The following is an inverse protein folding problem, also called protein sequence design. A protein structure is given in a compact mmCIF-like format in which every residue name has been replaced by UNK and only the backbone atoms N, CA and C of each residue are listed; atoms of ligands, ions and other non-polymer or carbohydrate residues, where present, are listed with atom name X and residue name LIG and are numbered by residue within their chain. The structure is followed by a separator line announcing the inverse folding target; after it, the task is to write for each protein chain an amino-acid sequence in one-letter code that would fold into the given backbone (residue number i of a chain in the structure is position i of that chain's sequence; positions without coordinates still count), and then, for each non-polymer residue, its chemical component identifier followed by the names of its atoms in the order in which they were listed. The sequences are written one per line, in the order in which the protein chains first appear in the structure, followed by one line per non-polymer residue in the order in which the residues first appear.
data_IF_919905784625
#
_entry.id   IF_919905784625
#
_cell.length_a   1.000
_cell.length_b   1.000
_cell.length_c   1.000
_cell.angle_alpha   90.00
_cell.angle_beta   90.00
_cell.angle_gamma   90.00
#
_symmetry.space_group_name_H-M   'P 1'
#
loop_
_entity.id
_entity.type
_entity.pdbx_description
1 polymer ?
#
# COMPACT_ATOMS: atom_id res chain seq x y z
N UNK A 1 -3.16 -36.51 28.47
CA UNK A 1 -1.90 -37.79 29.44
C UNK A 1 -0.77 -37.17 28.60
N UNK A 2 -0.21 -37.02 27.60
CA UNK A 2 0.74 -36.38 26.97
C UNK A 2 1.12 -34.91 27.54
N UNK A 3 -0.04 -34.09 27.49
CA UNK A 3 0.56 -32.66 27.93
C UNK A 3 0.63 -32.99 29.47
N UNK A 4 -0.58 -33.65 30.01
CA UNK A 4 0.75 -33.55 31.44
C UNK A 4 1.98 -34.31 31.90
N UNK A 5 2.09 -34.65 30.78
CA UNK A 5 3.59 -35.25 31.21
C UNK A 5 4.67 -34.57 30.67
N UNK A 6 4.60 -33.79 29.70
CA UNK A 6 5.15 -32.42 29.49
C UNK A 6 5.30 -31.84 30.46
N UNK A 7 4.39 -31.22 31.42
CA UNK A 7 4.29 -30.26 32.69
C UNK A 7 4.50 -31.17 33.58
N UNK A 8 4.92 -31.94 33.92
CA UNK A 8 5.22 -32.79 35.12
C UNK A 8 7.03 -32.99 34.62
N UNK A 9 7.38 -33.38 33.26
CA UNK A 9 8.57 -33.42 33.56
C UNK A 9 9.60 -32.07 33.23
N UNK A 10 8.64 -30.63 33.14
CA UNK A 10 9.41 -29.73 32.90
C UNK A 10 9.25 -28.85 34.23
N UNK A 11 8.57 -29.04 35.41
CA UNK A 11 8.32 -29.30 36.77
C UNK A 11 8.86 -29.99 37.59
N UNK A 12 9.69 -31.36 37.08
CA UNK A 12 10.16 -32.11 37.95
C UNK A 12 11.65 -31.57 38.66
N UNK A 13 12.05 -30.71 37.78
CA UNK A 13 13.36 -30.16 37.75
C UNK A 13 13.31 -28.54 39.10
N UNK A 14 13.97 -28.21 40.03
CA UNK A 14 13.85 -27.35 40.98
C UNK A 14 14.86 -26.54 40.18
N UNK A 15 14.38 -24.88 40.26
CA UNK A 15 15.17 -23.99 39.54
C UNK A 15 16.26 -23.48 39.74
N UNK A 16 17.47 -24.67 40.94
CA UNK A 16 18.42 -24.47 41.24
C UNK A 16 19.23 -25.26 40.92
N UNK A 17 18.66 -26.18 40.17
CA UNK A 17 19.66 -27.16 39.29
C UNK A 17 20.74 -27.11 38.13
N UNK A 18 21.54 -27.57 38.26
CA UNK A 18 22.68 -26.97 36.87
C UNK A 18 22.42 -28.22 35.98
N UNK A 19 21.49 -28.92 35.98
CA UNK A 19 20.87 -29.94 34.44
C UNK A 19 19.24 -29.27 34.09
N UNK A 20 19.36 -29.23 32.89
CA UNK A 20 17.67 -28.39 32.31
C UNK A 20 16.80 -29.97 31.19
N UNK A 21 16.29 -30.23 31.91
CA UNK A 21 15.35 -31.35 31.02
C UNK A 21 13.79 -30.68 29.95
N UNK A 22 14.10 -30.95 28.92
CA UNK A 22 13.31 -30.47 27.93
C UNK A 22 12.17 -31.60 27.65
N UNK A 23 11.04 -31.46 27.79
CA UNK A 23 10.04 -33.10 27.54
C UNK A 23 9.46 -32.19 26.21
N UNK A 24 9.09 -33.24 25.27
CA UNK A 24 8.48 -32.88 23.89
C UNK A 24 7.73 -33.72 23.85
N UNK A 25 6.39 -34.22 22.84
CA UNK A 25 5.61 -35.18 22.91
C UNK A 25 4.79 -34.28 21.32
N UNK A 26 4.37 -35.38 20.73
CA UNK A 26 3.30 -35.55 19.20
C UNK A 26 2.25 -34.27 19.38
N UNK A 27 1.84 -34.08 20.58
CA UNK A 27 0.93 -33.30 21.35
C UNK A 27 1.53 -31.75 21.12
N UNK A 28 2.31 -31.80 21.73
CA UNK A 28 3.41 -30.23 21.75
C UNK A 28 3.71 -29.97 20.18
N UNK A 29 3.94 -30.79 19.34
CA UNK A 29 4.21 -30.30 17.92
C UNK A 29 3.00 -29.74 17.43
N UNK A 30 1.71 -30.42 17.26
CA UNK A 30 0.77 -30.24 16.96
C UNK A 30 0.14 -28.55 17.49
N UNK A 31 0.69 -28.74 18.95
CA UNK A 31 0.18 -27.16 19.36
C UNK A 31 0.87 -26.44 19.39
N UNK A 32 2.27 -26.60 18.84
CA UNK A 32 2.60 -25.43 18.18
C UNK A 32 2.63 -25.21 17.02
N UNK A 33 2.41 -25.99 15.97
CA UNK A 33 1.77 -25.88 14.76
C UNK A 33 0.53 -24.97 14.59
N UNK A 34 -0.60 -25.46 15.58
CA UNK A 34 -1.96 -24.76 16.02
C UNK A 34 -0.93 -23.15 16.46
N UNK A 35 -0.60 -22.87 17.08
CA UNK A 35 -0.17 -21.63 17.52
C UNK A 35 0.75 -20.96 16.40
N UNK A 36 1.31 -21.74 15.79
CA UNK A 36 1.73 -20.75 14.59
C UNK A 36 0.91 -20.46 13.44
N UNK A 37 -0.75 -21.25 13.79
CA UNK A 37 -2.02 -21.20 13.03
C UNK A 37 -2.73 -20.18 13.36
N UNK A 38 -2.50 -19.92 14.86
CA UNK A 38 -3.15 -18.63 15.48
C UNK A 38 -3.33 -17.64 15.00
N UNK A 39 -4.18 -17.04 14.24
CA UNK A 39 -4.35 -15.71 13.98
C UNK A 39 -4.65 -14.66 14.79
N UNK A 40 -4.02 -13.64 15.33
CA UNK A 40 -4.17 -13.21 16.10
C UNK A 40 -5.05 -11.69 15.46
N UNK A 41 -6.10 -11.60 15.87
CA UNK A 41 -7.23 -10.46 15.21
C UNK A 41 -6.22 -9.21 15.24
N UNK A 42 -5.93 -8.95 16.32
CA UNK A 42 -5.52 -7.41 16.62
C UNK A 42 -4.27 -7.18 15.61
N UNK A 43 -3.28 -8.11 15.27
CA UNK A 43 -2.20 -8.11 14.78
C UNK A 43 -2.99 -7.71 12.96
N UNK A 44 -3.86 -8.69 12.81
CA UNK A 44 -4.72 -8.05 11.26
C UNK A 44 -5.64 -6.62 11.00
N UNK A 45 -6.42 -6.60 12.19
CA UNK A 45 -6.57 -5.35 12.52
C UNK A 45 -5.60 -4.10 12.90
N UNK A 46 -4.89 -4.28 13.70
CA UNK A 46 -3.31 -3.50 13.23
C UNK A 46 -2.97 -2.86 12.13
N UNK A 47 -2.95 -4.10 11.81
CA UNK A 47 -1.96 -3.71 9.99
C UNK A 47 -2.93 -3.12 9.22
N UNK A 48 -3.78 -3.25 9.37
CA UNK A 48 -4.62 -2.74 8.31
C UNK A 48 -5.73 -1.43 8.62
N UNK A 49 -5.58 -0.84 10.10
CA UNK A 49 -5.73 0.39 10.63
C UNK A 49 -4.20 1.17 10.43
N UNK A 50 -3.14 0.97 10.59
CA UNK A 50 -1.85 1.23 10.02
C UNK A 50 -1.86 1.71 8.36
N UNK A 51 -2.23 0.61 7.45
CA UNK A 51 -2.65 0.96 6.15
C UNK A 51 -4.16 2.54 5.78
N UNK A 52 -4.51 2.13 6.52
CA UNK A 52 -5.46 3.05 6.65
C UNK A 52 -5.25 4.28 7.09
N UNK A 53 -4.08 4.01 8.00
CA UNK A 53 -3.63 6.12 8.58
C UNK A 53 -2.87 6.28 7.39
N UNK A 54 -2.19 5.27 6.97
CA UNK A 54 -1.20 5.51 5.84
C UNK A 54 -1.47 6.26 4.64
N UNK A 55 -2.89 5.53 4.27
CA UNK A 55 -3.70 6.03 3.38
C UNK A 55 -4.60 7.51 3.44
N UNK A 56 -5.01 7.71 4.48
CA UNK A 56 -5.52 8.75 4.79
C UNK A 56 -4.38 10.14 4.59
N UNK A 57 -3.81 9.63 5.35
CA UNK A 57 -2.56 10.87 5.75
C UNK A 57 -1.49 10.97 4.26
N UNK A 58 -1.53 10.29 3.28
CA UNK A 58 -0.65 10.65 1.88
C UNK A 58 -1.92 11.03 1.05
N UNK A 59 -3.09 10.87 1.04
CA UNK A 59 -4.16 11.46 0.57
C UNK A 59 -4.93 12.50 0.59
N UNK A 60 -4.56 13.27 2.27
CA UNK A 60 -4.76 14.20 2.71
C UNK A 60 -3.93 15.07 2.03
N UNK A 61 -4.04 16.22 1.25
CA UNK A 61 -4.04 17.27 0.71
C UNK A 61 -4.25 18.68 1.70
N UNK A 62 -3.49 19.58 2.04
CA UNK A 62 -3.75 20.36 2.83
C UNK A 62 -4.53 21.63 2.24
N UNK A 63 -4.76 21.59 0.60
CA UNK A 63 -5.85 21.94 0.62
C UNK A 63 -7.38 21.54 0.48
N UNK A 64 -8.32 21.83 1.66
CA UNK A 64 -9.43 21.48 2.11
C UNK A 64 -10.82 21.00 0.98
N UNK A 65 -10.12 21.81 -0.21
CA UNK A 65 -10.94 21.87 -1.74
C UNK A 65 -10.68 20.39 -2.30
N UNK A 66 -9.71 20.26 -2.61
CA UNK A 66 -8.58 18.98 -3.17
C UNK A 66 -8.37 18.00 -2.23
N UNK A 67 -8.51 17.85 -0.96
CA UNK A 67 -8.35 16.69 -0.13
C UNK A 67 -8.87 15.29 -0.77
N UNK A 68 -8.53 14.34 -0.51
CA UNK A 68 -8.95 13.15 -1.19
C UNK A 68 -8.89 11.65 0.18
N UNK A 69 -8.49 12.44 0.86
CA UNK A 69 -8.67 11.14 2.24
C UNK A 69 -10.29 10.64 2.17
N UNK A 70 -11.71 10.68 1.56
CA UNK A 70 -12.45 10.22 1.68
C UNK A 70 -12.30 8.98 0.35
N UNK A 71 -11.53 9.31 -0.25
CA UNK A 71 -11.36 8.46 -1.66
C UNK A 71 -10.29 7.56 -0.84
N UNK A 72 -9.26 7.63 -0.11
CA UNK A 72 -8.14 6.95 0.61
C UNK A 72 -8.94 6.03 1.31
N UNK A 73 -10.16 6.36 1.93
CA UNK A 73 -10.60 5.46 3.29
C UNK A 73 -11.17 4.35 1.90
N UNK A 74 -11.97 4.97 1.74
CA UNK A 74 -12.84 3.92 1.18
C UNK A 74 -12.63 3.11 -0.42
N UNK A 75 -11.34 3.29 -0.64
CA UNK A 75 -10.11 2.62 -1.47
C UNK A 75 -9.68 1.81 -0.51
N UNK A 76 -8.91 1.70 0.56
CA UNK A 76 -8.51 1.01 1.08
C UNK A 76 -9.87 -0.38 1.79
N UNK A 77 -10.94 0.43 2.15
CA UNK A 77 -12.15 -0.70 2.75
C UNK A 77 -12.34 -1.57 1.40
N UNK A 78 -12.50 -0.66 0.24
CA UNK A 78 -12.85 -1.85 -0.85
C UNK A 78 -12.07 -2.45 -1.05
N UNK A 79 -10.11 -2.62 -1.06
CA UNK A 79 -9.29 -3.25 -0.76
C UNK A 79 -9.21 -4.57 -0.27
N UNK A 80 -9.90 -4.10 0.97
CA UNK A 80 -10.12 -4.95 2.45
C UNK A 80 -11.25 -5.71 2.15
N UNK A 81 -12.72 -5.31 1.30
CA UNK A 81 -13.09 -6.21 1.14
C UNK A 81 -13.14 -7.01 0.09
N UNK A 82 -12.31 -6.62 -1.69
CA UNK A 82 -11.97 -7.63 -2.43
C UNK A 82 -11.19 -8.66 -1.67
N UNK A 83 -10.44 -8.80 -0.96
CA UNK A 83 -9.03 -9.87 -0.26
C UNK A 83 -10.76 -10.86 0.85
N UNK A 84 -11.26 -9.87 1.54
CA UNK A 84 -12.27 -10.68 1.90
C UNK A 84 -13.21 -11.78 1.05
N UNK A 85 -13.67 -10.98 0.05
CA UNK A 85 -14.20 -11.92 -0.92
C UNK A 85 -13.48 -12.96 -1.64
N UNK A 86 -12.38 -12.91 -2.30
CA UNK A 86 -11.23 -13.31 -2.63
C UNK A 86 -11.08 -15.14 -2.04
N UNK A 87 -10.89 -14.72 -0.57
CA UNK A 87 -10.85 -15.56 0.47
C UNK A 87 -12.40 -16.83 1.00
N UNK A 88 -13.35 -15.96 0.72
CA UNK A 88 -14.58 -15.98 0.75
C UNK A 88 -14.65 -17.29 -0.74
N UNK A 89 -14.67 -16.95 -1.64
CA UNK A 89 -14.63 -17.64 -2.91
C UNK A 89 -13.88 -18.72 -2.37
N UNK A 90 -12.58 -18.59 -2.45
CA UNK A 90 -11.63 -20.12 -1.95
C UNK A 90 -12.55 -20.55 -0.98
N UNK A 91 -12.91 -20.16 0.12
CA UNK A 91 -13.22 -20.83 1.50
C UNK A 91 -14.69 -22.08 0.41
N UNK A 92 -16.04 -21.62 -0.15
CA UNK A 92 -16.00 -22.08 -1.13
C UNK A 92 -16.24 -23.16 -2.04
N UNK A 93 -15.33 -22.48 -2.78
CA UNK A 93 -14.29 -23.79 -3.24
C UNK A 93 -13.40 -25.00 -2.88
N UNK A 94 -13.59 -25.01 -1.44
CA UNK A 94 -13.06 -26.13 -0.71
C UNK A 94 -11.71 -26.16 -0.43
N UNK A 95 -10.94 -24.64 -1.09
CA UNK A 95 -9.48 -24.98 -0.44
C UNK A 95 -9.19 -24.74 0.91
N UNK A 96 -8.55 -25.33 1.47
CA UNK A 96 -8.12 -25.72 3.30
C UNK A 96 -7.16 -23.97 3.29
N UNK A 97 -7.36 -23.64 4.38
CA UNK A 97 -6.46 -22.56 4.87
C UNK A 97 -5.30 -23.04 5.46
N UNK A 98 -4.36 -22.79 5.33
CA UNK A 98 -3.26 -22.64 5.97
C UNK A 98 -2.76 -21.48 7.15
N UNK A 99 -1.88 -21.58 7.71
CA UNK A 99 -1.21 -20.46 8.77
C UNK A 99 -0.89 -19.49 7.97
N UNK A 100 -0.33 -19.83 6.52
CA UNK A 100 0.68 -18.56 6.11
C UNK A 100 -0.24 -17.41 5.21
N UNK A 101 -1.54 -18.28 4.70
CA UNK A 101 -2.43 -17.11 4.03
C UNK A 101 -3.66 -16.63 5.27
N UNK A 102 -3.67 -17.30 6.47
CA UNK A 102 -4.29 -16.51 7.52
C UNK A 102 -3.65 -15.53 7.71
N UNK A 103 -2.57 -15.49 7.91
CA UNK A 103 -0.89 -14.85 8.36
C UNK A 103 -0.20 -13.61 7.63
N UNK A 104 -0.21 -13.77 6.33
CA UNK A 104 0.64 -13.34 5.45
C UNK A 104 -0.04 -12.68 4.03
N UNK A 105 -0.87 -13.49 3.44
CA UNK A 105 -1.76 -13.28 2.57
C UNK A 105 -2.86 -12.33 2.68
N UNK A 106 -3.38 -11.74 3.85
CA UNK A 106 -3.72 -10.52 3.62
C UNK A 106 -3.39 -9.00 3.37
N UNK A 107 -2.34 -9.15 4.07
CA UNK A 107 -1.43 -7.96 3.79
C UNK A 107 -0.61 -7.73 2.51
N UNK A 108 -0.30 -9.38 1.83
CA UNK A 108 0.59 -9.16 0.80
C UNK A 108 -0.71 -8.48 -0.20
N UNK A 109 -1.66 -9.31 -0.63
CA UNK A 109 -2.72 -8.51 -1.11
C UNK A 109 -3.40 -7.21 -1.00
N UNK A 110 -3.80 -6.95 0.59
CA UNK A 110 -3.69 -5.57 0.62
C UNK A 110 -2.56 -4.71 0.08
N UNK A 111 -1.39 -4.78 0.01
CA UNK A 111 -0.08 -4.41 0.24
C UNK A 111 -0.54 -3.67 -1.73
N UNK A 112 -0.41 -4.77 -2.57
CA UNK A 112 -0.61 -4.87 -3.93
C UNK A 112 -1.99 -4.07 -4.49
N UNK A 113 -2.89 -4.23 -3.75
CA UNK A 113 -4.29 -3.57 -3.95
C UNK A 113 -4.12 -2.31 -3.92
N UNK A 114 -3.12 -1.86 -3.18
CA UNK A 114 -3.72 -0.54 -2.82
C UNK A 114 -2.68 0.12 -3.17
N UNK A 115 -1.79 -0.12 -3.84
CA UNK A 115 -0.69 0.31 -5.04
C UNK A 115 -1.56 0.91 -6.50
N UNK A 116 -2.24 0.31 -7.08
CA UNK A 116 -2.97 0.10 -7.99
C UNK A 116 -4.49 1.30 -7.60
N UNK A 117 -5.18 1.37 -5.99
CA UNK A 117 -5.53 2.71 -5.93
C UNK A 117 -5.15 3.45 -6.31
N UNK A 118 -3.82 3.63 -5.26
CA UNK A 118 -2.77 4.68 -5.10
C UNK A 118 -2.55 5.26 -6.65
N UNK A 119 -1.58 4.76 -7.17
CA UNK A 119 -1.77 5.00 -9.17
C UNK A 119 -2.43 5.47 -9.92
N UNK A 120 -4.19 5.03 -9.38
CA UNK A 120 -5.13 5.48 -9.91
C UNK A 120 -5.91 6.97 -9.49
N UNK A 121 -5.62 7.16 -7.88
CA UNK A 121 -5.90 8.14 -7.42
C UNK A 121 -5.37 9.08 -7.86
N UNK A 122 -3.93 9.08 -7.94
CA UNK A 122 -2.78 9.97 -8.24
C UNK A 122 -3.01 10.30 -9.77
N UNK A 123 -2.74 9.50 -11.21
CA UNK A 123 -3.36 10.05 -11.96
C UNK A 123 -4.43 10.76 -12.29
N UNK A 124 -5.58 10.44 -11.47
CA UNK A 124 -6.91 11.22 -11.56
C UNK A 124 -6.62 12.74 -10.99
N UNK A 125 -6.03 13.02 -9.86
CA UNK A 125 -5.78 13.93 -9.90
C UNK A 125 -4.30 14.98 -10.47
N UNK A 126 -4.27 14.30 -11.66
CA UNK A 126 -3.15 14.75 -12.07
C UNK A 126 -3.73 14.94 -13.55
N UNK A 127 -5.03 14.61 -14.03
CA UNK A 127 -5.81 14.93 -14.94
C UNK A 127 -6.13 16.01 -15.16
N UNK A 128 -5.92 16.84 -16.07
CA UNK A 128 -5.82 18.27 -16.61
C UNK A 128 -7.39 18.76 -16.36
N UNK A 129 -7.32 20.02 -15.74
CA UNK A 129 -8.78 20.66 -15.39
C UNK A 129 -9.69 20.79 -17.11
N UNK A 130 -8.99 21.12 -18.09
CA UNK A 130 -9.52 21.47 -19.29
C UNK A 130 -9.89 20.00 -19.91
N UNK A 131 -10.77 18.95 -19.33
CA UNK A 131 -11.12 17.80 -19.94
C UNK A 131 -12.42 17.81 -19.35
N UNK A 132 -13.47 17.44 -19.57
CA UNK A 132 -15.00 18.07 -19.70
C UNK A 132 -15.16 16.77 -18.25
N UNK A 133 -16.49 16.95 -17.40
CA UNK A 133 -16.76 16.25 -16.02
C UNK A 133 -16.64 14.93 -16.50
N UNK A 134 -17.84 15.16 -17.34
CA UNK A 134 -18.28 13.43 -18.28
C UNK A 134 -16.64 12.34 -18.62
N UNK A 135 -16.20 13.26 -19.48
CA UNK A 135 -14.95 12.64 -19.91
C UNK A 135 -13.63 11.93 -18.99
N UNK A 136 -12.95 12.54 -17.95
CA UNK A 136 -12.42 12.55 -17.15
C UNK A 136 -12.28 11.36 -16.26
N UNK A 137 -13.34 11.02 -16.31
CA UNK A 137 -12.92 9.55 -15.73
C UNK A 137 -12.74 8.49 -16.51
N UNK A 138 -13.40 8.39 -17.75
CA UNK A 138 -12.31 7.88 -18.78
C UNK A 138 -11.39 7.86 -19.12
N UNK A 139 -10.95 8.68 -19.32
CA UNK A 139 -9.56 9.79 -19.76
C UNK A 139 -8.28 8.91 -18.57
N UNK A 140 -8.86 8.94 -17.51
CA UNK A 140 -7.85 8.72 -16.42
C UNK A 140 -7.88 6.80 -16.73
N UNK A 141 -8.82 6.84 -16.55
CA UNK A 141 -8.77 5.22 -16.81
C UNK A 141 -7.94 4.62 -18.46
N UNK A 142 -8.32 5.42 -19.28
CA UNK A 142 -7.96 4.84 -20.81
C UNK A 142 -5.93 5.20 -20.33
N UNK A 143 -5.78 6.18 -19.57
CA UNK A 143 -4.49 6.49 -19.24
C UNK A 143 -3.55 5.41 -18.34
N UNK A 144 -4.24 5.14 -17.33
CA UNK A 144 -3.96 4.63 -16.12
C UNK A 144 -4.19 3.33 -16.07
N UNK A 145 -5.52 2.73 -16.65
CA UNK A 145 -5.76 1.34 -16.37
C UNK A 145 -5.64 0.17 -17.09
N UNK A 146 -4.49 0.83 -18.32
CA UNK A 146 -3.75 0.11 -19.20
C UNK A 146 -2.43 -0.75 -18.41
N UNK A 147 -1.82 0.02 -17.50
CA UNK A 147 -0.77 -0.23 -16.52
C UNK A 147 -1.24 -1.11 -15.35
N UNK A 148 -2.16 -0.68 -14.71
CA UNK A 148 -2.97 -1.45 -13.70
C UNK A 148 -3.45 -2.65 -14.07
N UNK A 149 -4.33 -2.52 -15.52
CA UNK A 149 -4.13 -4.52 -15.86
C UNK A 149 -3.05 -5.32 -16.42
N UNK A 150 -1.81 -4.32 -16.46
CA UNK A 150 -0.87 -5.35 -17.30
C UNK A 150 -0.13 -5.96 -15.55
N UNK A 151 0.14 -4.81 -14.51
CA UNK A 151 0.41 -5.17 -13.06
C UNK A 151 -0.07 -6.52 -12.89
N UNK A 152 -1.71 -6.14 -12.54
CA UNK A 152 -2.64 -7.31 -12.36
C UNK A 152 -2.62 -8.39 -12.69
N UNK A 153 -2.73 -8.41 -14.13
CA UNK A 153 -2.32 -9.87 -15.15
C UNK A 153 -0.94 -10.61 -14.58
N UNK A 154 -0.03 -9.87 -14.58
CA UNK A 154 1.00 -10.17 -14.95
C UNK A 154 1.53 -11.09 -13.04
N UNK A 155 1.06 -10.17 -11.87
CA UNK A 155 0.88 -11.00 -11.02
C UNK A 155 -0.04 -12.33 -10.80
N UNK A 156 -1.40 -12.24 -11.32
CA UNK A 156 -2.02 -13.34 -11.70
C UNK A 156 -1.27 -14.61 -11.81
N UNK A 157 -0.70 -14.21 -13.15
CA UNK A 157 0.35 -15.36 -14.23
C UNK A 157 1.38 -15.60 -12.63
N UNK A 158 2.12 -14.79 -12.40
CA UNK A 158 3.26 -15.20 -11.42
C UNK A 158 2.55 -16.17 -10.16
N UNK A 159 1.61 -15.67 -9.63
CA UNK A 159 0.51 -16.98 -8.64
C UNK A 159 0.23 -17.98 -9.06
N UNK A 160 -0.33 -17.93 -10.71
CA UNK A 160 -0.68 -19.61 -11.06
C UNK A 160 0.59 -20.24 -11.16
N UNK A 161 1.70 -20.00 -11.52
CA UNK A 161 2.74 -20.45 -12.02
C UNK A 161 3.45 -20.66 -10.65
N UNK A 162 3.28 -20.12 -9.29
CA UNK A 162 3.55 -20.70 -8.20
C UNK A 162 2.83 -21.94 -7.36
N UNK A 163 1.91 -22.09 -8.15
CA UNK A 163 0.82 -23.05 -7.79
C UNK A 163 0.93 -24.23 -8.63
N UNK A 164 2.26 -24.43 -9.54
CA UNK A 164 3.00 -25.92 -10.52
C UNK A 164 4.00 -26.26 -9.03
N UNK A 165 4.22 -25.69 -7.73
CA UNK A 165 4.96 -26.24 -6.57
C UNK A 165 3.96 -27.34 -6.13
N UNK A 166 4.70 -28.67 -6.22
CA UNK A 166 4.49 -30.00 -5.36
C UNK A 166 3.64 -29.77 -4.25
N UNK A 167 4.04 -28.41 -3.03
CA UNK A 167 4.39 -28.40 -1.77
C UNK A 167 2.36 -28.34 -1.61
N UNK A 168 1.47 -29.06 -0.94
CA UNK A 168 0.24 -28.57 -1.08
C UNK A 168 0.15 -27.32 -0.24
N UNK A 169 0.55 -26.88 0.79
CA UNK A 169 0.48 -25.53 1.30
C UNK A 169 1.16 -24.65 0.49
N UNK A 170 2.05 -24.27 -0.11
CA UNK A 170 2.44 -23.49 -0.85
C UNK A 170 1.55 -23.44 -2.04
N UNK A 171 1.13 -24.68 -2.54
CA UNK A 171 -0.05 -24.70 -3.73
C UNK A 171 -1.69 -24.01 -3.15
N UNK A 172 -2.11 -23.99 -2.57
CA UNK A 172 -2.98 -24.04 -1.72
C UNK A 172 -2.97 -21.93 -1.69
N UNK A 173 -1.89 -21.64 -0.96
CA UNK A 173 -1.76 -20.32 -0.54
C UNK A 173 -1.18 -19.47 -2.20
N UNK A 174 -0.92 -20.08 -2.98
CA UNK A 174 -0.74 -19.36 -4.41
C UNK A 174 -1.98 -19.74 -4.91
N UNK A 175 -2.93 -20.46 -4.95
CA UNK A 175 -4.18 -20.47 -5.52
C UNK A 175 -5.23 -19.43 -5.36
N UNK A 176 -5.24 -19.38 -3.52
CA UNK A 176 -5.34 -17.66 -3.00
C UNK A 176 -5.22 -16.65 -3.14
N UNK A 177 -3.86 -16.69 -3.29
CA UNK A 177 -3.33 -15.43 -3.64
C UNK A 177 -4.20 -14.99 -4.92
N UNK A 178 -3.84 -15.64 -6.53
CA UNK A 178 -4.14 -15.33 -7.42
C UNK A 178 -5.65 -15.23 -7.60
N UNK A 179 -6.67 -15.62 -6.68
CA UNK A 179 -8.25 -15.44 -7.04
C UNK A 179 -8.03 -14.25 -6.09
N UNK A 180 -7.59 -13.92 -4.97
CA UNK A 180 -7.71 -12.49 -4.29
C UNK A 180 -7.33 -11.19 -5.30
N UNK A 181 -6.34 -11.48 -5.98
CA UNK A 181 -5.54 -10.86 -7.22
C UNK A 181 -6.65 -10.02 -8.07
N UNK A 182 -7.22 -11.33 -8.45
CA UNK A 182 -8.62 -11.27 -9.95
C UNK A 182 -9.49 -10.41 -8.78
N UNK A 183 -9.87 -10.27 -7.95
CA UNK A 183 -11.22 -9.81 -7.36
C UNK A 183 -10.65 -8.28 -7.36
N UNK A 184 -9.10 -8.50 -6.62
CA UNK A 184 -8.94 -6.81 -6.02
C UNK A 184 -8.86 -5.80 -7.50
N UNK A 185 -8.10 -6.75 -8.93
CA UNK A 185 -8.01 -5.89 -9.83
C UNK A 185 -9.74 -6.24 -10.23
N UNK A 186 -10.30 -6.66 -10.36
CA UNK A 186 -12.21 -6.24 -10.60
C UNK A 186 -12.53 -4.78 -9.63
N UNK A 187 -12.59 -4.74 -8.17
CA UNK A 187 -12.81 -4.00 -7.59
C UNK A 187 -12.34 -2.50 -8.19
N UNK A 188 -10.41 -2.76 -7.81
CA UNK A 188 -10.15 -1.38 -8.50
C UNK A 188 -10.26 -1.08 -10.11
N UNK A 189 -10.94 -2.23 -10.91
CA UNK A 189 -11.07 -1.27 -12.32
C UNK A 189 -12.32 -1.04 -12.21
N UNK A 190 -13.65 -1.46 -11.49
CA UNK A 190 -15.34 -1.43 -11.63
C UNK A 190 -15.30 -0.57 -10.91
N UNK A 191 -15.17 -0.71 -9.63
CA UNK A 191 -16.01 0.01 -8.60
C UNK A 191 -15.11 1.06 -8.01
N UNK A 192 -13.70 1.42 -7.86
CA UNK A 192 -12.58 2.41 -7.79
C UNK A 192 -12.95 3.42 -8.52
N UNK A 193 -12.97 3.65 -9.93
CA UNK A 193 -13.53 4.82 -10.68
C UNK A 193 -14.54 5.15 -10.58
N UNK A 194 -15.98 4.32 -9.94
CA UNK A 194 -16.92 5.37 -9.87
C UNK A 194 -17.06 5.72 -8.04
N UNK A 195 -16.55 5.13 -7.01
CA UNK A 195 -15.85 6.21 -6.30
C UNK A 195 -15.03 7.45 -6.70
N UNK A 196 -14.32 7.45 -7.13
CA UNK A 196 -13.79 8.54 -7.89
C UNK A 196 -14.95 9.47 -8.59
N UNK A 197 -15.76 9.28 -9.62
CA UNK A 197 -16.54 9.61 -9.91
C UNK A 197 -17.48 10.77 -9.18
N UNK A 198 -17.92 9.69 -7.99
CA UNK A 198 -18.75 10.42 -7.08
C UNK A 198 -17.41 11.05 -6.39
N UNK A 199 -16.58 11.12 -5.63
CA UNK A 199 -16.10 12.29 -5.44
C UNK A 199 -16.05 13.33 -6.02
N UNK A 200 -15.39 13.39 -7.24
CA UNK A 200 -15.50 14.73 -8.52
C UNK A 200 -17.19 15.47 -8.09
N UNK A 201 -18.25 14.79 -8.26
CA UNK A 201 -19.68 15.19 -7.69
C UNK A 201 -19.39 16.32 -7.10
N UNK A 202 -18.95 15.31 -5.28
CA UNK A 202 -18.89 16.05 -4.27
C UNK A 202 -18.06 17.14 -4.36
N UNK A 203 -17.12 17.33 -4.89
CA UNK A 203 -16.09 18.53 -5.19
C UNK A 203 -16.68 19.50 -6.00
N UNK A 204 -17.29 19.32 -6.91
CA UNK A 204 -18.40 20.39 -7.86
C UNK A 204 -19.47 20.74 -6.83
N UNK A 205 -19.84 20.34 -5.94
CA UNK A 205 -20.77 20.92 -5.30
C UNK A 205 -19.71 21.50 -3.62
N UNK A 206 -18.95 21.77 -3.70
CA UNK A 206 -17.86 22.20 -2.53
C UNK A 206 -18.17 21.39 -1.21
N UNK A 207 -18.50 20.12 -1.38
CA UNK A 207 -18.45 19.70 0.45
C UNK A 207 -17.62 19.24 0.63
N UNK A 208 -17.79 18.73 2.09
CA UNK A 208 -16.33 18.11 2.77
C UNK A 208 -15.95 17.24 3.02
N UNK A 209 -14.78 16.55 2.89
CA UNK A 209 -14.23 15.28 3.32
C UNK A 209 -14.65 14.20 3.79
N UNK A 210 -15.11 13.93 5.02
CA UNK A 210 -15.18 13.15 5.91
C UNK A 210 -16.87 13.52 6.74
N UNK A 211 -17.46 14.51 6.16
CA UNK A 211 -19.16 14.62 6.84
C UNK A 211 -19.76 14.85 5.57
N UNK A 212 -20.38 14.41 4.41
CA UNK A 212 -20.94 14.68 3.12
C UNK A 212 -21.67 15.49 3.33
N UNK A 213 -22.45 15.86 4.92
CA UNK A 213 -23.66 16.94 5.17
C UNK A 213 -23.08 18.31 5.62
N UNK A 214 -21.77 18.51 5.62
CA UNK A 214 -21.25 20.27 6.10
C UNK A 214 -20.42 20.59 4.82
N UNK A 215 -20.92 21.93 4.65
CA UNK A 215 -20.07 22.84 3.42
C UNK A 215 -18.68 23.44 4.38
N UNK A 216 -18.04 23.44 3.27
CA UNK A 216 -16.79 23.93 3.73
C UNK A 216 -16.87 25.59 4.18
N UNK A 217 -16.54 26.09 5.59
CA UNK A 217 -16.67 27.11 5.91
C UNK A 217 -15.95 28.75 5.37
N UNK A 218 -14.53 27.80 4.25
CA UNK A 218 -13.76 28.64 3.12
C UNK A 218 -14.46 28.96 2.10
N UNK A 219 -15.36 30.01 1.97
CA UNK A 219 -15.50 31.05 1.00
C UNK A 219 -16.64 31.63 1.04
N UNK A 220 -16.44 33.11 1.66
CA UNK A 220 -17.73 34.07 1.76
C UNK A 220 -16.95 35.40 2.98
N UNK A 221 -16.00 35.60 2.38
CA UNK A 221 -15.25 37.22 3.05
C UNK A 221 -15.45 37.84 2.10
N UNK A 222 -16.45 38.44 1.84
CA UNK A 222 -17.18 39.82 1.25
C UNK A 222 -15.59 41.01 1.55
N UNK A 223 -14.57 41.20 1.11
CA UNK A 223 -13.49 41.89 1.01
C UNK A 223 -14.24 43.30 0.46
N UNK A 224 -14.68 44.08 1.37
CA UNK A 224 -14.71 45.15 1.37
C UNK A 224 -13.38 46.31 1.01
N UNK A 225 -13.38 46.42 -0.55
CA UNK A 225 -12.19 47.26 -0.87
C UNK A 225 -12.50 48.77 -0.58
N UNK A 226 -11.71 48.83 0.46
CA UNK A 226 -11.81 50.97 1.07
C UNK A 226 -11.12 51.60 0.11
N UNK A 227 -11.55 52.69 -0.27
CA UNK A 227 -10.92 53.53 -1.62
C UNK A 227 -9.41 53.94 -0.70
N UNK A 228 -8.38 53.37 -1.88
CA UNK A 228 -6.95 53.92 -1.46
C UNK A 228 -6.87 54.81 -2.03
N UNK A 229 -6.52 55.99 -1.35
CA UNK A 229 -6.25 57.50 -1.50
C UNK A 229 -4.72 57.43 -2.09
N UNK A 230 -4.61 57.68 -3.47
CA UNK A 230 -3.39 57.86 -4.29
C UNK A 230 -2.94 59.44 -4.07
N UNK A 231 -1.39 59.11 -3.01
CA UNK A 231 -1.30 60.68 -2.41
C UNK A 231 -0.11 60.25 -3.58
N UNK A 232 -0.04 61.39 -4.54
CA UNK A 232 1.19 61.84 -5.61
C UNK A 232 2.41 61.64 -4.52
N UNK A 233 3.54 60.82 -4.78
CA UNK A 233 4.96 60.88 -4.40
C UNK A 233 5.66 61.03 -5.88
N UNK A 234 5.89 62.30 -5.76
CA UNK A 234 7.17 63.27 -6.39
C UNK A 234 7.42 63.88 -5.97
N UNK A 235 8.02 64.38 -5.21
CA UNK A 235 8.79 65.43 -4.40
C UNK A 235 10.18 64.70 -3.51
N UNK A 236 11.29 64.90 -4.83
CA UNK A 236 12.46 64.87 -4.67
C UNK A 236 13.26 65.69 -5.38
N UNK A 237 13.29 66.60 -5.49
CA UNK A 237 14.79 67.86 -5.46
C UNK A 237 14.88 69.25 -4.40
N UNK A 238 16.28 68.77 -3.77
CA UNK A 238 16.25 69.84 -2.88
C UNK A 238 16.81 70.76 -3.37
N UNK A 239 16.70 72.47 -3.19
CA UNK A 239 17.12 73.53 -3.01
C UNK A 239 16.95 74.19 -2.00
N UNK A 240 17.49 75.69 -1.43
CA UNK A 240 18.20 75.66 -0.31
C UNK A 240 17.43 77.31 0.11
N UNK A 241 17.30 77.54 1.95
CA UNK A 241 16.54 78.41 2.50
C UNK A 241 16.80 80.05 2.15
N UNK A 242 15.38 80.55 2.55
CA UNK A 242 15.30 81.98 2.85
C UNK A 242 14.74 82.94 2.10
N UNK A 243 14.04 84.17 2.70
CA UNK A 243 13.65 83.95 2.78
C UNK A 243 12.73 85.52 2.84
N UNK A 244 11.42 85.70 2.76
CA UNK A 244 10.07 87.01 2.43
C UNK A 244 9.24 86.56 2.12
N UNK A 245 7.83 86.70 2.87
CA UNK A 245 6.42 86.39 2.86
C UNK A 245 5.65 86.60 1.39
N UNK A 246 4.54 86.24 1.25
CA UNK A 246 3.31 86.89 1.01
C UNK A 246 2.01 85.40 0.67
N UNK A 247 0.76 85.39 1.28
CA UNK A 247 0.45 84.46 1.01
C UNK A 247 -0.24 84.00 -0.18
N UNK A 248 -0.80 82.68 -0.56
CA UNK A 248 -1.27 82.13 -1.74
C UNK A 248 -1.83 81.01 -1.01
N UNK A 249 -3.14 81.40 -1.41
CA UNK A 249 -4.36 80.19 -0.96
C UNK A 249 -4.55 78.81 -2.08
N UNK A 250 -4.46 77.62 -1.72
CA UNK A 250 -5.04 76.76 -2.58
C UNK A 250 -5.81 75.99 -1.85
N UNK A 251 -6.80 75.62 -3.20
CA UNK A 251 -7.91 75.62 -2.94
C UNK A 251 -8.06 73.52 -3.39
N UNK A 252 -8.13 72.89 -3.05
CA UNK A 252 -7.93 71.75 -3.37
C UNK A 252 -9.77 71.16 -3.49
N UNK A 253 -9.86 70.19 -4.56
CA UNK A 253 -11.33 69.89 -5.33
C UNK A 253 -10.95 68.32 -5.16
N UNK A 254 -12.00 67.30 -4.33
CA UNK A 254 -11.72 66.25 -3.99
C UNK A 254 -13.20 65.65 -4.73
N UNK A 255 -13.23 64.76 -5.59
CA UNK A 255 -13.54 63.80 -6.37
C UNK A 255 -14.20 62.95 -6.07
N UNK A 256 -15.58 62.13 -5.15
CA UNK A 256 -15.56 60.48 -5.10
C UNK A 256 -16.85 59.77 -5.58
N UNK A 257 -16.89 59.26 -6.48
CA UNK A 257 -17.70 58.12 -6.91
C UNK A 257 -17.79 56.81 -6.35
N UNK A 258 -18.96 56.55 -6.03
CA UNK A 258 -19.54 55.45 -5.42
C UNK A 258 -20.13 55.03 -6.61
N UNK A 259 -19.71 53.25 -6.87
CA UNK A 259 -20.72 52.28 -7.63
C UNK A 259 -21.05 51.37 -6.66
N UNK A 260 -22.37 51.10 -6.09
CA UNK A 260 -22.73 50.12 -5.51
C UNK A 260 -23.73 49.39 -6.16
N UNK A 261 -23.29 48.07 -6.69
CA UNK A 261 -23.74 46.81 -7.09
C UNK A 261 -24.69 45.86 -5.88
N UNK A 262 -25.69 45.22 -6.31
CA UNK A 262 -25.87 44.38 -5.71
C UNK A 262 -26.79 43.07 -6.58
N UNK A 263 -26.12 42.14 -6.37
CA UNK A 263 -26.78 40.53 -6.95
C UNK A 263 -27.71 40.24 -5.82
N UNK A 264 -28.93 39.87 -6.38
CA UNK A 264 -30.22 38.81 -5.74
C UNK A 264 -30.33 37.67 -6.89
N UNK A 265 -29.90 36.48 -5.90
CA UNK A 265 -30.35 34.83 -6.51
C UNK A 265 -31.59 34.70 -7.06
N UNK A 266 -32.45 34.77 -7.97
CA UNK A 266 -33.56 34.02 -8.40
C UNK A 266 -33.72 32.41 -7.75
N UNK A 267 -35.01 31.90 -6.91
CA UNK A 267 -34.60 30.50 -6.47
C UNK A 267 -34.43 29.50 -8.03
N UNK A 268 -34.71 29.96 -9.05
CA UNK A 268 -34.03 29.11 -10.33
C UNK A 268 -32.96 29.46 -11.01
N UNK A 269 -31.81 29.65 -9.96
CA UNK A 269 -30.29 29.63 -10.48
C UNK A 269 -29.83 30.38 -11.76
N UNK A 270 -30.73 31.15 -12.07
CA UNK A 270 -29.50 32.30 -12.86
C UNK A 270 -29.61 33.46 -11.80
N UNK A 271 -28.11 34.05 -12.33
CA UNK A 271 -27.60 35.13 -11.55
C UNK A 271 -28.17 36.72 -12.42
N UNK A 272 -28.54 37.70 -12.32
CA UNK A 272 -28.75 38.91 -12.20
C UNK A 272 -28.15 39.98 -11.93
N UNK A 273 -27.63 40.52 -12.40
CA UNK A 273 -26.66 41.78 -12.03
C UNK A 273 -27.24 43.15 -12.32
N UNK A 274 -27.86 43.83 -11.47
CA UNK A 274 -28.51 44.82 -11.59
C UNK A 274 -27.45 46.34 -11.47
N UNK A 275 -26.77 46.66 -12.33
CA UNK A 275 -25.65 47.77 -11.89
C UNK A 275 -26.49 49.30 -12.19
N UNK A 276 -26.94 50.05 -10.76
CA UNK A 276 -27.35 51.27 -11.02
C UNK A 276 -26.20 52.49 -11.69
N UNK A 277 -26.82 53.36 -12.04
CA UNK A 277 -25.40 54.23 -12.98
C UNK A 277 -25.18 55.27 -11.65
N UNK A 278 -23.75 55.63 -11.58
CA UNK A 278 -22.78 56.28 -10.46
C UNK A 278 -23.85 57.43 -10.26
N UNK A 279 -23.69 57.76 -9.17
CA UNK A 279 -24.03 59.40 -8.57
C UNK A 279 -22.83 59.70 -8.47
N UNK A 280 -22.25 61.08 -8.88
CA UNK A 280 -21.37 61.88 -8.37
C UNK A 280 -21.88 63.00 -7.45
N UNK A 281 -21.24 63.29 -6.31
CA UNK A 281 -21.85 64.40 -5.76
C UNK A 281 -20.01 65.07 -5.40
N UNK A 282 -20.60 66.72 -5.74
CA UNK A 282 -19.03 67.78 -6.11
C UNK A 282 -19.34 68.71 -5.11
N UNK A 283 -18.07 68.57 -4.12
CA UNK A 283 -18.58 69.71 -2.62
C UNK A 283 -17.21 70.42 -3.16
N UNK A 284 -17.51 71.86 -3.49
CA UNK A 284 -16.45 72.75 -3.36
C UNK A 284 -16.14 74.15 -2.60
N UNK A 285 -15.42 74.56 -1.96
CA UNK A 285 -16.09 75.99 -1.44
C UNK A 285 -14.59 76.92 -2.37
N UNK A 286 -15.42 78.40 -2.43
CA UNK A 286 -14.86 78.83 -3.15
C UNK A 286 -13.70 80.26 -3.52
N UNK A 287 -12.97 80.72 -4.33
CA UNK A 287 -12.50 81.56 -4.68
C UNK A 287 -12.05 82.43 -6.33
N UNK A 288 -12.97 83.12 -6.70
CA UNK A 288 -13.38 83.89 -8.28
C UNK A 288 -12.14 84.60 -8.75
N UNK A 289 -12.76 84.70 -10.22
CA UNK A 289 -12.79 85.39 -11.23
C UNK A 289 -12.25 85.18 -12.81
N UNK A 290 -12.90 85.94 -13.28
CA UNK A 290 -12.71 85.34 -14.88
C UNK A 290 -11.76 86.55 -15.95
N UNK A 291 -11.77 86.83 -17.23
CA UNK A 291 -11.74 85.52 -18.19
C UNK A 291 -10.88 86.25 -19.49
N UNK A 292 -10.30 86.00 -20.32
CA UNK A 292 -10.94 84.71 -21.84
C UNK A 292 -9.72 84.31 -22.64
N UNK A 293 -9.93 83.52 -23.58
CA UNK A 293 -9.89 83.15 -25.05
C UNK A 293 -9.48 82.29 -25.35
N UNK A 294 -10.16 81.11 -26.31
CA UNK A 294 -9.95 80.74 -27.50
C UNK A 294 -9.18 81.04 -28.91
N UNK A 295 -9.17 79.97 -29.82
CA UNK A 295 -9.56 78.69 -30.12
C UNK A 295 -8.62 78.11 -30.59
N UNK A 296 -8.88 76.31 -31.56
CA UNK A 296 -8.97 75.87 -32.02
C UNK A 296 -7.97 74.57 -32.20
N UNK A 297 -8.42 73.36 -32.71
CA UNK A 297 -7.68 72.13 -33.23
C UNK A 297 -8.28 70.99 -32.63
N UNK A 298 -9.34 70.39 -33.41
CA UNK A 298 -9.89 69.34 -34.21
C UNK A 298 -8.91 68.07 -34.47
N UNK A 299 -10.05 66.99 -33.53
CA UNK A 299 -10.07 65.95 -34.12
C UNK A 299 -10.94 64.27 -33.90
N UNK A 300 -12.05 64.02 -34.01
CA UNK A 300 -12.57 62.97 -34.27
C UNK A 300 -12.14 61.96 -33.40
N UNK A 301 -13.73 61.34 -32.71
CA UNK A 301 -13.81 60.48 -31.92
C UNK A 301 -14.17 59.23 -33.14
N UNK A 302 -13.59 57.86 -32.45
CA UNK A 302 -13.81 56.34 -33.07
C UNK A 302 -14.37 55.84 -31.94
N UNK A 303 -15.77 55.17 -31.72
CA UNK A 303 -16.31 54.26 -30.93
C UNK A 303 -16.02 52.70 -31.10
N UNK A 304 -15.37 52.13 -30.92
CA UNK A 304 -15.69 50.47 -31.10
C UNK A 304 -14.04 50.13 -29.68
N UNK A 305 -14.23 49.60 -28.63
CA UNK A 305 -13.66 49.25 -27.38
C UNK A 305 -15.50 48.39 -26.61
N UNK A 306 -15.82 46.67 -27.15
CA UNK A 306 -16.82 46.15 -27.28
C UNK A 306 -16.44 46.05 -24.89
N UNK A 307 -18.01 46.07 -24.32
CA UNK A 307 -17.81 45.59 -23.14
C UNK A 307 -17.14 43.81 -23.10
N UNK A 308 -17.36 43.50 -23.79
CA UNK A 308 -16.99 41.47 -23.81
C UNK A 308 -15.68 41.21 -22.84
N UNK A 309 -14.41 42.07 -23.29
CA UNK A 309 -13.17 42.01 -22.72
C UNK A 309 -12.64 42.15 -21.51
N UNK A 310 -14.14 43.13 -21.05
CA UNK A 310 -14.03 43.42 -19.58
C UNK A 310 -14.07 41.95 -18.65
N UNK A 311 -15.25 41.02 -18.79
CA UNK A 311 -15.78 40.24 -18.87
C UNK A 311 -14.88 39.09 -19.23
N UNK A 312 -14.27 38.55 -20.30
CA UNK A 312 -12.88 37.60 -20.01
C UNK A 312 -11.89 38.24 -18.67
N UNK A 313 -11.81 39.35 -18.64
CA UNK A 313 -11.00 39.48 -17.67
C UNK A 313 -11.09 39.47 -16.32
N UNK A 314 -12.56 39.12 -16.09
CA UNK A 314 -13.07 39.08 -14.85
C UNK A 314 -13.49 37.34 -14.75
N UNK A 315 -13.55 36.64 -16.40
CA UNK A 315 -13.22 34.80 -16.14
C UNK A 315 -11.97 34.75 -15.20
N UNK A 316 -11.05 35.63 -16.08
CA UNK A 316 -9.86 34.89 -15.68
C UNK A 316 -9.32 35.47 -14.35
N UNK A 317 -10.12 36.16 -13.55
CA UNK A 317 -9.99 36.85 -12.21
C UNK A 317 -10.91 35.70 -11.07
N UNK A 318 -11.04 34.95 -11.60
CA UNK A 318 -11.56 33.76 -10.76
C UNK A 318 -10.17 32.83 -10.52
N UNK A 319 -9.02 33.56 -10.32
CA UNK A 319 -7.75 32.84 -9.50
C UNK A 319 -8.79 32.59 -8.14
N UNK A 320 -9.00 31.22 -7.71
CA UNK A 320 -9.10 30.78 -6.24
C UNK A 320 -7.85 31.36 -5.46
N UNK A 321 -8.53 31.70 -4.70
CA UNK A 321 -7.34 32.45 -3.37
C UNK A 321 -7.04 30.85 -2.39
N UNK A 322 -5.34 30.81 -2.81
CA UNK A 322 -4.90 29.96 -2.16
C UNK A 322 -4.87 29.47 -0.97
N UNK A 323 -5.40 28.82 0.08
CA UNK A 323 -4.98 29.04 1.50
C UNK A 323 -3.52 29.17 1.71
N UNK A 324 -3.65 30.29 2.93
CA UNK A 324 -2.09 30.72 3.04
C UNK A 324 -1.90 29.45 3.45
N UNK A 325 -0.48 28.81 3.15
CA UNK A 325 0.23 27.80 3.43
C UNK A 325 1.35 28.13 4.72
N UNK A 326 1.21 27.75 5.69
CA UNK A 326 2.11 27.67 6.72
C UNK A 326 3.47 27.81 6.61
N UNK A 327 4.38 28.18 6.83
CA UNK A 327 5.87 28.36 6.25
C UNK A 327 6.37 27.16 6.19
N UNK A 328 6.09 26.54 6.85
CA UNK A 328 6.59 24.74 6.77
C UNK A 328 6.36 23.50 5.20
N UNK A 329 5.11 23.72 4.67
CA UNK A 329 4.61 23.05 4.03
C UNK A 329 4.64 23.11 2.75
N UNK A 330 5.99 23.55 2.42
CA UNK A 330 5.78 23.56 0.57
C UNK A 330 7.09 22.27 -0.04
N UNK A 331 6.94 21.13 1.15
CA UNK A 331 7.55 19.77 0.38
C UNK A 331 6.48 18.79 -0.01
N UNK A 332 5.88 18.88 -1.58
CA UNK A 332 5.37 17.76 -2.43
C UNK A 332 6.37 17.32 -2.73
N UNK A 333 6.29 15.56 -2.44
CA UNK A 333 7.17 14.71 -3.18
C UNK A 333 7.55 14.54 -4.43
N UNK A 334 6.45 15.12 -5.03
CA UNK A 334 6.33 15.26 -6.72
C UNK A 334 7.83 16.47 -6.88
N UNK A 335 7.58 17.97 -6.47
CA UNK A 335 8.48 18.78 -6.68
C UNK A 335 10.17 18.15 -6.04
N UNK A 336 10.43 17.61 -4.68
CA UNK A 336 11.13 16.71 -4.59
C UNK A 336 12.03 16.39 -5.47
N UNK A 337 11.29 15.04 -6.17
CA UNK A 337 11.42 14.49 -7.35
C UNK A 337 11.76 15.30 -8.78
N UNK A 338 11.16 16.27 -9.02
CA UNK A 338 11.69 17.26 -9.96
C UNK A 338 12.75 17.91 -9.81
N UNK A 339 13.01 18.69 -9.03
CA UNK A 339 13.81 19.77 -8.81
C UNK A 339 14.95 19.21 -8.13
N UNK A 340 15.41 18.28 -7.34
CA UNK A 340 16.51 17.77 -6.19
C UNK A 340 17.06 16.22 -6.88
N UNK A 341 16.07 15.22 -7.26
CA UNK A 341 16.43 14.15 -7.59
C UNK A 341 17.04 13.75 -9.17
N UNK A 342 15.72 14.55 -9.79
CA UNK A 342 15.82 13.92 -11.62
C UNK A 342 17.30 15.20 -11.83
N UNK A 343 17.54 15.78 -11.62
CA UNK A 343 18.90 16.65 -12.29
C UNK A 343 20.01 16.00 -11.80
N UNK A 344 20.18 15.45 -10.13
CA UNK A 344 21.14 14.71 -9.64
C UNK A 344 21.48 13.68 -10.35
N UNK A 345 20.26 12.41 -10.77
CA UNK A 345 20.56 11.50 -11.94
C UNK A 345 20.66 11.60 -13.11
N UNK A 346 20.61 12.73 -13.75
CA UNK A 346 20.88 13.43 -15.42
C UNK A 346 22.35 13.23 -15.35
N UNK A 347 22.94 14.10 -14.00
CA UNK A 347 24.59 13.96 -14.67
C UNK A 347 25.25 12.46 -14.46
N UNK A 348 25.99 12.67 -16.04
CA UNK A 348 26.84 11.91 -16.34
C UNK A 348 27.89 11.08 -14.94
N UNK A 349 28.31 11.27 -14.06
CA UNK A 349 29.05 11.14 -13.29
C UNK A 349 28.63 10.23 -12.51
N UNK A 350 26.96 11.02 -11.39
CA UNK A 350 25.96 10.38 -11.10
C UNK A 350 25.80 8.68 -11.50
N UNK A 351 25.41 9.03 -12.83
CA UNK A 351 25.04 7.67 -13.66
C UNK A 351 26.26 6.49 -13.46
N UNK A 352 27.00 6.39 -13.99
CA UNK A 352 28.25 6.16 -13.65
C UNK A 352 28.60 5.38 -12.32
N UNK A 353 28.58 6.02 -11.09
CA UNK A 353 28.66 5.66 -9.95
C UNK A 353 27.42 5.00 -9.65
N UNK A 354 26.49 5.29 -9.75
CA UNK A 354 25.04 4.40 -9.70
C UNK A 354 24.99 2.84 -10.23
N UNK A 355 25.64 3.17 -11.71
CA UNK A 355 26.26 1.93 -12.84
C UNK A 355 27.17 0.89 -11.85
N UNK A 356 27.90 1.06 -11.29
CA UNK A 356 29.53 0.47 -10.97
C UNK A 356 28.83 0.07 -9.09
N UNK A 357 27.76 1.02 -8.84
CA UNK A 357 27.24 0.32 -7.42
C UNK A 357 26.24 -0.82 -7.72
N UNK A 358 25.23 -0.54 -8.70
CA UNK A 358 24.50 -1.68 -8.88
C UNK A 358 25.27 -3.12 -9.58
N UNK A 359 26.24 -2.71 -10.45
CA UNK A 359 27.15 -3.89 -10.55
C UNK A 359 27.67 -4.71 -9.29
N UNK A 360 28.42 -3.73 -8.21
CA UNK A 360 28.98 -4.46 -7.20
C UNK A 360 27.90 -4.89 -6.42
N UNK A 361 26.58 -4.37 -5.91
CA UNK A 361 25.15 -4.99 -5.64
C UNK A 361 25.17 -6.67 -6.45
N UNK A 362 24.87 -6.56 -7.77
CA UNK A 362 24.54 -7.23 -8.31
C UNK A 362 25.77 -8.83 -7.74
N UNK A 363 27.06 -8.27 -8.12
CA UNK A 363 27.85 -9.44 -7.79
C UNK A 363 28.02 -10.02 -6.37
N UNK A 364 28.01 -8.53 -5.32
CA UNK A 364 27.76 -9.57 -4.13
C UNK A 364 26.52 -10.40 -3.87
N UNK A 365 25.23 -9.83 -4.45
CA UNK A 365 24.00 -10.83 -4.34
C UNK A 365 24.18 -12.30 -5.00
N UNK A 366 25.30 -11.92 -6.85
CA UNK A 366 25.96 -13.49 -6.97
C UNK A 366 26.59 -14.43 -6.62
N UNK A 367 27.52 -13.57 -5.39
CA UNK A 367 28.11 -14.24 -4.31
C UNK A 367 27.24 -14.71 -3.51
N UNK A 368 26.19 -14.16 -2.74
CA UNK A 368 25.38 -14.14 -2.11
C UNK A 368 24.44 -15.67 -2.28
N UNK A 369 24.08 -15.59 -3.70
CA UNK A 369 23.71 -17.05 -3.60
C UNK A 369 24.31 -18.13 -3.83
N UNK A 370 25.53 -18.27 -4.12
CA UNK A 370 26.87 -18.97 -3.86
C UNK A 370 26.79 -19.63 -2.29
N UNK A 371 26.44 -19.21 -1.19
CA UNK A 371 26.41 -18.81 0.44
C UNK A 371 25.22 -19.19 0.95
N UNK A 372 23.86 -19.56 0.44
CA UNK A 372 22.72 -19.54 0.97
C UNK A 372 22.83 -21.42 1.37
N UNK A 373 22.74 -21.47 2.09
CA UNK A 373 22.75 -22.90 3.45
C UNK A 373 21.13 -23.47 2.92
N UNK A 374 21.03 -24.50 3.13
CA UNK A 374 19.16 -25.24 2.84
C UNK A 374 19.11 -25.21 4.48
N UNK A 375 18.24 -24.50 4.94
CA UNK A 375 17.31 -24.38 6.10
C UNK A 375 18.27 -24.29 6.96
N UNK A 376 18.51 -23.55 7.87
CA UNK A 376 19.05 -23.83 9.42
C UNK A 376 18.08 -23.38 10.35
N UNK A 377 17.64 -24.51 10.65
CA UNK A 377 16.42 -24.21 12.23
C UNK A 377 17.15 -23.04 13.10
N UNK A 378 16.30 -21.85 13.16
CA UNK A 378 17.30 -20.73 13.89
C UNK A 378 16.41 -20.18 15.34
N UNK A 379 15.22 -20.75 15.48
CA UNK A 379 14.54 -20.62 16.42
C UNK A 379 13.49 -21.92 16.86
N UNK A 380 13.93 -22.84 16.99
CA UNK A 380 13.39 -24.45 17.06
C UNK A 380 13.07 -24.07 18.77
N UNK A 381 12.37 -24.93 19.20
CA UNK A 381 12.10 -24.98 20.71
C UNK A 381 13.75 -25.72 21.28
N UNK A 382 14.23 -25.52 22.55
CA UNK A 382 15.49 -26.22 23.21
C UNK A 382 15.16 -27.46 22.96
N UNK A 383 14.46 -27.88 23.14
CA UNK A 383 14.36 -29.51 22.83
C UNK A 383 14.64 -29.67 21.57
N UNK A 384 13.72 -28.97 20.17
CA UNK A 384 13.97 -30.04 19.03
C UNK A 384 15.69 -29.20 18.30
N UNK A 385 15.98 -28.33 19.04
CA UNK A 385 18.08 -27.81 18.98
C UNK A 385 18.90 -28.85 19.23
N UNK A 386 18.10 -29.49 20.83
CA UNK A 386 19.16 -30.59 21.63
C UNK A 386 18.84 -32.08 20.39
N UNK A 387 17.55 -31.92 20.17
CA UNK A 387 17.31 -33.46 19.90
C UNK A 387 18.51 -33.36 17.90
N UNK A 388 18.41 -32.06 17.28
CA UNK A 388 19.16 -32.17 16.16
C UNK A 388 20.47 -31.70 15.98
N UNK A 389 20.99 -31.49 17.24
CA UNK A 389 22.48 -31.40 17.58
C UNK A 389 23.18 -33.10 18.20
N UNK A 390 22.00 -33.61 18.86
CA UNK A 390 22.90 -34.99 19.90
C UNK A 390 22.57 -35.96 19.28
N UNK A 391 21.17 -35.94 18.66
CA UNK A 391 20.07 -37.37 18.29
C UNK A 391 19.56 -37.29 16.79
N UNK A 392 20.50 -37.43 15.92
CA UNK A 392 20.47 -36.90 14.43
C UNK A 392 19.65 -38.72 13.98
N UNK A 393 19.39 -39.12 15.01
CA UNK A 393 18.73 -41.06 14.21
C UNK A 393 17.40 -40.53 14.04
N UNK A 394 16.95 -41.67 12.74
CA UNK A 394 15.66 -40.87 12.04
C UNK A 394 14.96 -42.93 11.70
N UNK A 395 13.93 -43.15 12.23
CA UNK A 395 13.09 -44.70 12.25
C UNK A 395 13.11 -44.85 10.85
N UNK A 396 13.42 -45.53 10.05
CA UNK A 396 13.22 -46.19 8.82
C UNK A 396 12.55 -47.55 8.60
N UNK A 397 11.38 -47.35 8.06
CA UNK A 397 10.73 -48.62 7.75
C UNK A 397 10.56 -49.36 6.38
N UNK A 398 11.28 -50.81 5.80
CA UNK A 398 11.24 -50.72 4.46
C UNK A 398 10.21 -51.92 4.63
N UNK A 399 9.35 -51.81 3.13
CA UNK A 399 8.03 -52.74 3.58
C UNK A 399 7.92 -52.99 2.26
N UNK A 400 7.84 -54.62 1.90
CA UNK A 400 7.42 -55.03 0.91
C UNK A 400 5.64 -55.26 0.65
N UNK A 401 5.36 -54.49 -0.60
CA UNK A 401 3.94 -54.64 -1.00
C UNK A 401 3.24 -56.24 -2.15
N UNK A 402 1.98 -55.93 -2.16
CA UNK A 402 1.67 -56.77 -2.69
C UNK A 402 2.84 -57.11 -3.93
N UNK A 403 2.15 -58.62 -4.49
CA UNK A 403 2.85 -59.21 -5.75
C UNK A 403 4.36 -59.85 -5.36
N UNK A 404 4.34 -59.86 -4.56
CA UNK A 404 6.26 -60.57 -4.02
C UNK A 404 5.81 -61.82 -3.41
N UNK A 405 6.25 -62.83 -4.14
CA UNK A 405 6.22 -64.13 -4.25
C UNK A 405 7.03 -64.75 -3.20
N UNK A 406 6.35 -64.85 -1.53
CA UNK A 406 7.04 -64.89 -0.18
C UNK A 406 7.92 -66.25 -0.64
N UNK A 407 6.97 -67.41 -0.76
CA UNK A 407 7.78 -68.62 -0.72
C UNK A 407 8.70 -69.28 -1.41
N UNK A 408 8.67 -68.61 -2.70
CA UNK A 408 9.55 -69.59 -3.54
C UNK A 408 10.80 -67.98 -4.11
N UNK A 409 10.97 -67.07 -2.81
CA UNK A 409 11.63 -65.72 -3.40
C UNK A 409 12.32 -65.47 -2.09
N UNK A 410 12.71 -66.32 -0.93
CA UNK A 410 13.18 -65.78 0.46
C UNK A 410 14.45 -65.08 0.12
N UNK A 411 15.32 -65.80 -0.45
CA UNK A 411 16.65 -65.57 -0.87
C UNK A 411 16.68 -64.16 -1.70
N UNK A 412 15.60 -63.24 -2.03
CA UNK A 412 15.84 -62.28 -2.77
C UNK A 412 15.55 -61.10 -1.37
N UNK A 413 14.45 -61.47 -0.51
CA UNK A 413 14.65 -61.09 0.68
C UNK A 413 15.48 -60.96 1.35
N UNK A 414 16.60 -61.94 1.54
CA UNK A 414 17.93 -61.99 2.36
C UNK A 414 19.14 -60.92 2.11
N UNK A 415 18.93 -60.94 0.69
CA UNK A 415 19.77 -60.38 -0.36
C UNK A 415 19.55 -59.06 -0.28
N UNK A 416 18.22 -58.76 -0.17
CA UNK A 416 18.03 -56.99 0.41
C UNK A 416 18.09 -56.72 1.63
N UNK A 417 18.21 -57.36 2.37
CA UNK A 417 18.40 -56.94 3.27
C UNK A 417 20.11 -57.34 3.77
N UNK A 418 20.81 -57.98 3.35
CA UNK A 418 21.95 -57.83 3.57
C UNK A 418 22.78 -56.66 2.60
N UNK A 419 21.75 -55.87 1.16
CA UNK A 419 22.26 -54.88 0.71
C UNK A 419 22.47 -53.73 1.51
N UNK A 420 21.21 -53.54 2.64
CA UNK A 420 21.74 -52.67 3.55
C UNK A 420 23.00 -52.72 4.47
N UNK A 421 23.86 -53.40 4.50
CA UNK A 421 25.21 -53.67 5.18
C UNK A 421 26.46 -52.39 4.73
N UNK A 422 25.70 -52.33 2.82
CA UNK A 422 26.75 -51.22 2.31
C UNK A 422 26.15 -49.58 3.07
N UNK A 423 25.25 -49.36 3.31
CA UNK A 423 24.24 -48.05 3.54
C UNK A 423 25.49 -47.60 4.73
N UNK A 424 26.00 -46.31 4.66
CA UNK A 424 26.83 -45.81 5.90
C UNK A 424 25.87 -45.36 7.16
N UNK A 425 24.66 -44.73 6.62
CA UNK A 425 23.38 -44.48 7.48
C UNK A 425 22.62 -45.20 8.38
N UNK A 426 22.75 -46.46 7.98
CA UNK A 426 22.45 -47.32 9.17
C UNK A 426 22.89 -48.16 10.33
N UNK A 427 22.28 -47.75 11.42
CA UNK A 427 22.68 -48.04 12.58
C UNK A 427 22.66 -49.58 12.72
N UNK A 428 24.27 -49.66 13.14
CA UNK A 428 24.53 -51.33 12.86
C UNK A 428 24.45 -51.79 15.04
N UNK A 429 24.03 -52.87 15.19
CA UNK A 429 24.22 -53.47 16.45
C UNK A 429 25.47 -54.00 16.85
N UNK A 430 25.94 -54.52 18.41
CA UNK A 430 27.23 -54.01 18.99
C UNK A 430 28.52 -54.91 17.94
N UNK A 431 27.89 -56.33 17.08
CA UNK A 431 28.55 -56.60 16.59
C UNK A 431 28.27 -56.60 14.97
N UNK A 432 28.68 -55.17 14.97
CA UNK A 432 28.24 -54.73 13.35
C UNK A 432 27.14 -55.80 12.44
N UNK A 433 26.37 -56.04 12.90
CA UNK A 433 25.48 -57.12 11.84
C UNK A 433 23.91 -56.14 11.89
N UNK A 434 23.15 -56.09 11.20
CA UNK A 434 21.97 -55.56 11.00
C UNK A 434 21.17 -56.19 12.04
N UNK A 435 19.85 -54.99 11.99
CA UNK A 435 19.11 -55.68 13.05
C UNK A 435 18.05 -56.75 12.54
N UNK A 436 17.82 -57.79 12.73
CA UNK A 436 17.23 -59.06 12.60
C UNK A 436 16.05 -58.67 11.60
N UNK A 437 15.99 -58.74 10.33
CA UNK A 437 14.16 -59.03 10.00
C UNK A 437 13.61 -60.25 10.33
N UNK A 438 12.14 -60.35 10.35
CA UNK A 438 11.00 -61.41 10.84
C UNK A 438 11.68 -62.77 10.17
N UNK A 439 11.90 -62.57 8.95
CA UNK A 439 12.54 -63.81 8.52
C UNK A 439 13.60 -64.73 9.25
N UNK A 440 14.40 -64.19 9.72
CA UNK A 440 15.44 -64.79 10.44
C UNK A 440 15.05 -65.68 11.76
N UNK A 441 13.83 -64.76 12.51
CA UNK A 441 13.25 -64.92 13.34
C UNK A 441 12.57 -65.90 12.98
N UNK A 442 11.73 -66.47 11.97
CA UNK A 442 10.60 -67.43 11.64
C UNK A 442 11.97 -68.97 11.64
N UNK A 443 12.41 -68.58 10.47
CA UNK A 443 14.00 -69.75 10.16
C UNK A 443 14.30 -70.13 11.57
N UNK A 444 14.60 -69.22 11.88
CA UNK A 444 15.43 -69.81 13.37
C UNK A 444 14.20 -70.59 14.64
N UNK A 445 13.18 -70.14 14.37
CA UNK A 445 12.20 -70.60 15.73
C UNK A 445 11.65 -72.10 14.64
N UNK A 446 11.90 -72.33 13.05
CA UNK A 446 11.47 -73.65 12.57
C UNK A 446 12.67 -74.37 12.78
N UNK A 447 14.02 -73.84 12.53
CA UNK A 447 15.11 -74.96 12.88
C UNK A 447 15.12 -75.36 14.29
N UNK A 448 14.16 -74.41 15.38
CA UNK A 448 14.32 -75.42 17.31
C UNK A 448 13.16 -75.94 17.24
N UNK A 449 12.17 -76.07 15.98
CA UNK A 449 10.95 -76.89 16.39
C UNK A 449 11.96 -78.16 15.44
N UNK A 450 12.59 -78.11 14.82
CA UNK A 450 12.93 -79.62 14.05
C UNK A 450 14.09 -79.91 15.08
N UNK A 451 14.66 -79.54 15.46
CA UNK A 451 15.88 -80.04 16.58
C UNK A 451 14.90 -80.94 17.61
N UNK A 452 13.91 -80.23 17.87
CA UNK A 452 12.86 -80.61 18.96
C UNK A 452 12.16 -81.67 18.50
N UNK A 453 11.81 -81.99 17.83
CA UNK A 453 10.75 -83.12 17.17
C UNK A 453 12.19 -83.81 16.80
N UNK A 454 13.20 -83.86 16.01
CA UNK A 454 14.33 -85.03 15.89
C UNK A 454 14.61 -85.95 17.08
N UNK A 455 14.84 -84.80 18.28
CA UNK A 455 15.24 -85.39 19.33
C UNK A 455 14.04 -86.04 20.26
N UNK A 456 12.52 -85.57 20.16
CA UNK A 456 11.58 -86.63 20.16
C UNK A 456 11.56 -87.96 19.80
N UNK A 457 11.56 -87.82 18.75
CA UNK A 457 11.18 -88.88 17.60
C UNK A 457 12.71 -89.98 18.11
N UNK A 458 13.89 -90.07 18.28
CA UNK A 458 14.78 -90.33 19.14
C UNK A 458 14.24 -91.25 20.34
N UNK A 459 13.99 -90.57 20.90
CA UNK A 459 13.79 -90.94 22.04
C UNK A 459 12.07 -91.44 22.13
N UNK A 460 11.55 -91.43 21.11
CA UNK A 460 10.40 -92.66 21.00
C UNK A 460 9.08 -92.02 21.52
N UNK A 461 8.80 -90.78 21.95
CA UNK A 461 7.68 -89.51 22.40
C UNK A 461 7.03 -89.29 21.31
N UNK A 462 7.10 -89.33 19.60
CA UNK A 462 6.29 -89.15 18.65
C UNK A 462 7.00 -90.05 18.26
#
# INVERSE_FOLDING_TARGET
WQRKFVELAQDSIPSNATQSVHAFSTTTLNDIMKSFSDVSAIRVAGGYLLMLAYACVTMLRWDCSRSQGAVGLAGVLLVALSVASGLGLCSLLGISFNAATTQVLPFLALGIGVDDMFLLAHAFTETSQHIPFKERTGECLKRTGTSVALTSISNMIAFFMAALVPIPALRAFSLQAAVVVVFNFAMVLFVFPAILSLDLHRREKRRLDILCCFYSPCSSRVIQIQPQELADANDNHACHPSPYGHPSMATSTQITTTVQAFTRCDPSGHHVVTVLPPTSQVCTSPTVLLPPTDPLGSQVFAPSSSTRDLLAQLDEAKGGRECVPLPFCRWSLADFAREKYAPLLLRTRTKAVVAVLFLALLGLSLYGTTMVHDARDTKAPAFISAQLNYFSFYNMFIVTKGGFHYPGAQAALLNLHQAFSTVKYVVREGNRDLPKMWLHYFQDWLRGLQATFDRDWQAGRI
#
